data_IF_414520878637
#
_entry.id   IF_414520878637
#
_cell.length_a   1.000
_cell.length_b   1.000
_cell.length_c   1.000
_cell.angle_alpha   90.00
_cell.angle_beta   90.00
_cell.angle_gamma   90.00
#
_symmetry.space_group_name_H-M   'P 1'
#
loop_
_entity.id
_entity.type
_entity.pdbx_description
1 polymer ?
#
# COMPACT_ATOMS: atom_id res chain seq x y z
N UNK A 1 -10.65 31.91 58.46
CA UNK A 1 -10.39 30.46 58.04
C UNK A 1 -11.49 30.59 56.44
N UNK A 2 -12.58 31.22 56.85
CA UNK A 2 -13.75 31.22 55.29
C UNK A 2 -12.78 31.51 54.29
N UNK A 3 -11.66 32.51 54.19
CA UNK A 3 -10.91 33.13 52.57
C UNK A 3 -10.19 32.06 51.96
N UNK A 4 -9.43 31.19 52.78
CA UNK A 4 -8.91 29.72 52.32
C UNK A 4 -9.53 28.91 51.96
N UNK A 5 -10.68 28.53 52.15
CA UNK A 5 -11.95 27.82 51.55
C UNK A 5 -12.28 28.44 50.05
N UNK A 6 -12.82 29.25 50.48
CA UNK A 6 -13.04 30.02 49.10
C UNK A 6 -12.03 30.56 48.25
N UNK A 7 -10.73 30.76 48.21
CA UNK A 7 -9.22 31.03 47.20
C UNK A 7 -9.65 29.39 46.60
N UNK A 8 -8.90 28.34 47.29
CA UNK A 8 -9.04 26.71 47.08
C UNK A 8 -10.13 26.82 46.00
N UNK A 9 -11.56 26.80 46.53
CA UNK A 9 -12.90 26.38 45.72
C UNK A 9 -12.41 27.10 44.21
N UNK A 10 -12.34 28.25 44.01
CA UNK A 10 -11.73 28.97 43.33
C UNK A 10 -11.44 28.29 42.13
N UNK A 11 -9.76 28.30 43.01
CA UNK A 11 -8.53 27.61 41.84
C UNK A 11 -9.30 25.84 41.76
N UNK A 12 -9.82 25.23 42.18
CA UNK A 12 -9.90 23.82 42.11
C UNK A 12 -11.15 23.81 40.72
N UNK A 13 -12.15 25.13 40.36
CA UNK A 13 -12.97 25.14 39.92
C UNK A 13 -12.10 25.56 38.25
N UNK A 14 -11.33 26.66 38.70
CA UNK A 14 -10.30 27.17 37.15
C UNK A 14 -9.39 25.78 36.56
N UNK A 15 -8.50 24.82 37.85
CA UNK A 15 -8.03 23.99 36.98
C UNK A 15 -9.23 22.57 36.09
N UNK A 16 -10.57 22.59 36.74
CA UNK A 16 -11.25 21.29 36.08
C UNK A 16 -11.63 21.77 34.81
N UNK A 17 -12.05 23.35 35.03
CA UNK A 17 -12.43 23.96 33.68
C UNK A 17 -11.14 23.86 32.69
N UNK A 18 -10.17 23.95 33.14
CA UNK A 18 -8.91 24.01 31.92
C UNK A 18 -8.74 22.32 31.28
N UNK A 19 -8.70 21.58 32.61
CA UNK A 19 -9.12 19.97 32.32
C UNK A 19 -9.80 19.68 31.38
N UNK A 20 -10.64 19.69 31.49
CA UNK A 20 -12.65 19.60 30.72
C UNK A 20 -11.93 20.55 28.90
N UNK A 21 -11.23 21.70 28.86
CA UNK A 21 -11.65 22.34 27.68
C UNK A 21 -9.92 21.31 27.06
N UNK A 22 -9.26 21.08 28.07
CA UNK A 22 -8.52 20.41 27.02
C UNK A 22 -8.03 18.99 26.60
N UNK A 23 -9.19 18.35 27.55
CA UNK A 23 -9.84 17.22 27.23
C UNK A 23 -10.50 16.98 25.74
N UNK A 24 -11.92 18.17 25.70
CA UNK A 24 -12.74 18.31 24.52
C UNK A 24 -11.66 18.77 23.09
N UNK A 25 -10.31 19.37 23.39
CA UNK A 25 -9.88 19.53 22.04
C UNK A 25 -9.14 18.54 21.76
N UNK A 26 -8.64 17.47 23.42
CA UNK A 26 -8.08 16.36 22.42
C UNK A 26 -8.73 15.51 21.42
N UNK A 27 -9.96 15.33 22.28
CA UNK A 27 -10.99 14.02 21.45
C UNK A 27 -11.13 14.72 20.10
N UNK A 28 -11.43 16.37 20.14
CA UNK A 28 -11.48 16.13 18.58
C UNK A 28 -10.55 16.12 17.74
N UNK A 29 -9.21 16.53 17.97
CA UNK A 29 -7.84 16.39 17.36
C UNK A 29 -7.84 14.76 17.11
N UNK A 30 -7.86 14.06 17.90
CA UNK A 30 -8.04 12.41 17.70
C UNK A 30 -8.61 12.08 16.72
N UNK A 31 -10.29 12.64 16.98
CA UNK A 31 -10.90 11.85 15.90
C UNK A 31 -10.35 12.39 14.31
N UNK A 32 -10.29 13.67 14.64
CA UNK A 32 -9.88 13.76 13.08
C UNK A 32 -8.41 13.44 12.77
N UNK A 33 -7.48 13.20 13.20
CA UNK A 33 -6.24 12.83 13.02
C UNK A 33 -6.48 11.14 12.60
N UNK A 34 -7.38 10.24 13.12
CA UNK A 34 -7.68 9.39 12.61
C UNK A 34 -8.90 8.86 11.74
N UNK A 35 -9.47 9.97 11.15
CA UNK A 35 -10.03 9.59 9.77
C UNK A 35 -9.16 10.06 8.91
N UNK A 36 -8.21 11.22 8.78
CA UNK A 36 -7.06 11.81 7.79
C UNK A 36 -6.18 10.64 7.85
N UNK A 37 -6.01 9.84 8.56
CA UNK A 37 -4.79 8.74 8.40
C UNK A 37 -5.56 7.61 7.58
N UNK A 38 -6.54 6.99 7.69
CA UNK A 38 -7.19 5.91 6.84
C UNK A 38 -7.03 6.50 5.53
N UNK A 39 -8.16 7.84 4.92
CA UNK A 39 -7.88 8.46 3.77
C UNK A 39 -6.03 8.51 3.06
N UNK A 40 -5.26 9.25 3.66
CA UNK A 40 -3.76 9.13 3.04
C UNK A 40 -3.78 7.83 2.64
N UNK A 41 -3.25 7.01 3.48
CA UNK A 41 -3.30 5.61 3.54
C UNK A 41 -3.77 4.90 2.61
N UNK A 42 -5.40 4.89 2.00
CA UNK A 42 -6.43 4.95 0.90
C UNK A 42 -5.47 4.86 -0.12
N UNK A 43 -5.21 6.52 -0.17
CA UNK A 43 -4.71 7.35 -1.64
C UNK A 43 -3.05 6.91 -1.87
N UNK A 44 -2.56 6.42 -1.16
CA UNK A 44 -1.08 6.00 -1.05
C UNK A 44 -1.62 4.51 -1.63
N UNK A 45 -1.91 3.88 -1.16
CA UNK A 45 -2.41 2.58 -1.50
C UNK A 45 -2.82 2.41 -3.13
N UNK A 46 -3.59 3.23 -3.00
CA UNK A 46 -4.34 3.39 -4.56
C UNK A 46 -2.85 3.80 -6.18
N UNK A 47 -2.37 4.58 -5.22
CA UNK A 47 -0.97 4.83 -6.14
C UNK A 47 -0.25 4.57 -6.55
N UNK A 48 0.02 3.15 -5.17
CA UNK A 48 1.12 2.17 -5.33
C UNK A 48 0.34 1.67 -6.58
N UNK A 49 -1.26 1.05 -6.24
CA UNK A 49 -1.96 -0.15 -7.21
C UNK A 49 -1.46 0.63 -8.70
N UNK A 50 -1.73 1.84 -9.11
CA UNK A 50 -1.87 2.53 -10.52
C UNK A 50 -0.17 2.19 -10.98
N UNK A 51 0.83 2.61 -10.10
CA UNK A 51 2.06 2.51 -10.41
C UNK A 51 2.49 0.79 -10.88
N UNK A 52 2.28 0.44 -10.20
CA UNK A 52 2.54 -1.35 -10.36
C UNK A 52 1.45 -1.28 -11.78
N UNK A 53 0.90 -1.28 -12.08
CA UNK A 53 -0.24 -1.43 -13.09
C UNK A 53 0.32 -0.86 -14.49
N UNK A 54 0.93 0.44 -13.95
CA UNK A 54 1.57 1.03 -15.04
C UNK A 54 2.98 0.04 -15.89
N UNK A 55 3.48 -0.11 -14.58
CA UNK A 55 5.02 -1.10 -14.86
C UNK A 55 4.54 -2.23 -15.67
N UNK A 56 3.65 -3.00 -15.15
CA UNK A 56 3.40 -3.80 -15.63
C UNK A 56 2.49 -4.24 -17.34
N UNK A 57 2.51 -3.19 -17.63
CA UNK A 57 1.52 -2.51 -18.85
C UNK A 57 3.33 -2.06 -19.75
N UNK A 58 3.52 -1.60 -18.89
CA UNK A 58 5.31 -0.75 -19.52
C UNK A 58 6.24 -2.13 -20.33
N UNK A 59 6.09 -2.82 -18.86
CA UNK A 59 6.86 -4.27 -19.12
C UNK A 59 6.22 -4.98 -20.51
N UNK A 60 5.06 -5.11 -20.54
CA UNK A 60 3.98 -6.35 -21.51
C UNK A 60 4.56 -5.28 -23.27
N UNK A 61 4.83 -3.97 -23.28
CA UNK A 61 4.43 -3.19 -24.36
C UNK A 61 5.92 -3.42 -24.79
N UNK A 62 6.92 -3.32 -23.83
CA UNK A 62 8.81 -3.60 -24.56
C UNK A 62 8.62 -5.11 -24.67
N UNK A 63 8.10 -6.65 -24.10
CA UNK A 63 7.66 -7.29 -24.55
C UNK A 63 7.58 -7.35 -26.10
N UNK A 64 6.36 -6.93 -26.43
CA UNK A 64 6.10 -6.84 -27.67
C UNK A 64 6.58 -6.15 -28.83
N UNK A 65 7.51 -5.06 -28.28
CA UNK A 65 8.25 -4.49 -29.14
C UNK A 65 9.51 -5.46 -29.61
N UNK A 66 10.42 -5.98 -28.52
CA UNK A 66 11.31 -7.20 -28.49
C UNK A 66 11.34 -8.27 -28.84
N UNK A 67 10.50 -8.42 -29.83
CA UNK A 67 9.98 -9.60 -30.40
C UNK A 67 10.15 -10.77 -28.98
N UNK A 68 9.17 -10.40 -27.95
CA UNK A 68 8.70 -11.46 -27.43
C UNK A 68 9.79 -12.31 -26.13
N UNK A 69 10.67 -12.11 -25.93
CA UNK A 69 11.74 -12.52 -24.77
C UNK A 69 11.28 -12.50 -23.55
N UNK A 70 11.95 -13.53 -22.74
CA UNK A 70 11.99 -14.11 -21.66
C UNK A 70 11.82 -13.38 -20.85
N UNK A 71 13.25 -12.33 -20.69
CA UNK A 71 13.54 -11.04 -20.34
C UNK A 71 14.07 -10.06 -21.11
N UNK A 72 12.87 -8.72 -20.35
CA UNK A 72 12.32 -7.39 -21.32
C UNK A 72 13.55 -6.67 -20.13
N UNK A 73 14.33 -5.54 -20.67
CA UNK A 73 15.14 -4.98 -20.31
C UNK A 73 14.24 -3.17 -19.93
N UNK A 74 13.50 -2.33 -19.62
CA UNK A 74 13.34 -1.19 -19.34
C UNK A 74 14.02 -0.14 -18.77
N UNK A 75 14.70 0.66 -19.48
CA UNK A 75 15.01 2.07 -19.18
C UNK A 75 14.16 2.89 -18.72
N UNK A 76 14.93 3.21 -17.98
CA UNK A 76 14.28 3.98 -16.54
C UNK A 76 14.18 5.75 -16.83
N UNK A 77 13.12 6.27 -17.50
CA UNK A 77 13.23 7.68 -17.82
C UNK A 77 14.39 8.81 -17.68
N UNK A 78 14.65 8.37 -16.30
CA UNK A 78 15.57 9.77 -15.36
C UNK A 78 16.62 8.83 -14.37
N UNK A 79 17.34 7.95 -15.47
CA UNK A 79 18.22 7.23 -15.30
C UNK A 79 18.82 6.31 -16.01
N UNK A 80 19.86 5.74 -16.05
CA UNK A 80 21.03 5.06 -17.08
C UNK A 80 20.49 3.67 -17.13
N UNK A 81 19.85 3.61 -15.35
CA UNK A 81 20.22 2.35 -14.66
C UNK A 81 18.89 1.47 -15.74
N UNK A 82 19.11 0.47 -16.33
CA UNK A 82 18.36 -0.72 -17.10
C UNK A 82 17.87 -1.76 -15.95
N UNK A 83 16.54 -1.46 -15.65
CA UNK A 83 15.67 -2.32 -14.92
C UNK A 83 15.46 -3.54 -15.84
N UNK A 84 15.78 -4.83 -15.20
CA UNK A 84 15.73 -6.28 -16.06
C UNK A 84 14.57 -6.74 -15.05
N UNK A 85 13.44 -7.05 -16.19
CA UNK A 85 12.16 -7.65 -15.69
C UNK A 85 12.10 -9.17 -16.22
N UNK A 86 11.79 -10.82 -15.46
CA UNK A 86 11.40 -11.50 -16.04
C UNK A 86 10.14 -11.27 -16.24
N UNK A 87 9.66 -12.11 -17.47
CA UNK A 87 7.98 -12.39 -17.84
C UNK A 87 7.73 -13.72 -18.40
N UNK A 88 6.45 -14.46 -17.96
CA UNK A 88 5.50 -15.40 -18.38
C UNK A 88 5.69 -15.63 -19.94
N UNK A 89 5.37 -16.84 -20.38
CA UNK A 89 5.38 -17.14 -21.70
C UNK A 89 4.20 -16.04 -22.67
N UNK A 90 2.90 -15.38 -21.70
CA UNK A 90 2.36 -14.31 -21.85
C UNK A 90 2.83 -12.68 -22.27
N UNK A 91 4.09 -12.82 -21.90
CA UNK A 91 4.58 -11.46 -21.54
C UNK A 91 4.45 -10.89 -20.39
N UNK A 92 3.96 -11.27 -19.46
CA UNK A 92 3.76 -10.63 -18.17
C UNK A 92 4.45 -11.08 -17.01
N UNK A 93 5.04 -9.96 -15.86
CA UNK A 93 5.47 -9.97 -14.94
C UNK A 93 5.73 -11.13 -14.37
N UNK A 94 6.44 -11.88 -13.98
CA UNK A 94 5.85 -13.47 -13.46
C UNK A 94 7.73 -13.92 -13.10
N UNK A 95 7.99 -14.71 -11.85
CA UNK A 95 9.16 -15.43 -11.23
C UNK A 95 8.65 -16.53 -10.88
N UNK A 96 8.33 -17.52 -12.33
CA UNK A 96 7.67 -18.99 -12.36
C UNK A 96 8.84 -19.96 -11.58
N UNK A 97 9.92 -19.79 -10.57
CA UNK A 97 10.57 -20.57 -10.04
C UNK A 97 10.97 -20.41 -8.68
N UNK A 98 10.34 -19.42 -7.86
CA UNK A 98 11.19 -19.01 -6.38
C UNK A 98 10.17 -19.37 -5.39
N UNK A 99 10.18 -19.36 -4.11
CA UNK A 99 9.35 -19.35 -3.28
C UNK A 99 9.58 -17.62 -2.79
N UNK A 100 8.02 -17.37 -2.62
CA UNK A 100 7.83 -15.98 -2.47
C UNK A 100 7.80 -15.08 -4.31
N UNK A 101 7.40 -15.93 -5.19
CA UNK A 101 6.93 -15.03 -6.28
C UNK A 101 6.38 -13.60 -6.19
N UNK A 102 5.39 -13.64 -5.13
CA UNK A 102 4.20 -12.37 -5.45
C UNK A 102 5.34 -11.02 -4.88
N UNK A 103 6.45 -11.39 -3.82
CA UNK A 103 6.87 -10.50 -2.61
C UNK A 103 7.97 -9.83 -4.66
N UNK A 104 8.85 -10.82 -4.80
CA UNK A 104 9.65 -10.53 -5.61
C UNK A 104 9.09 -9.32 -7.30
N UNK A 105 7.45 -10.28 -7.14
CA UNK A 105 7.12 -9.87 -8.30
C UNK A 105 6.58 -8.02 -7.94
N UNK A 106 6.53 -7.80 -6.57
CA UNK A 106 6.20 -6.53 -6.13
C UNK A 106 7.02 -5.79 -5.89
N UNK A 107 8.20 -5.58 -5.51
CA UNK A 107 9.56 -5.51 -5.48
C UNK A 107 9.93 -4.85 -7.08
N UNK A 108 9.78 -5.70 -8.11
CA UNK A 108 10.02 -5.54 -9.47
C UNK A 108 9.45 -4.40 -9.94
N UNK A 109 7.97 -4.17 -9.67
CA UNK A 109 6.81 -3.73 -10.78
C UNK A 109 6.88 -2.14 -9.75
N UNK A 110 7.04 -1.86 -8.13
CA UNK A 110 7.11 -1.29 -7.54
C UNK A 110 8.46 -0.91 -6.81
N UNK A 111 9.04 -0.28 -7.54
CA UNK A 111 10.45 -0.47 -6.80
C UNK A 111 10.77 0.88 -5.11
N UNK A 112 9.74 0.38 -4.92
CA UNK A 112 9.19 0.74 -2.91
C UNK A 112 9.50 -0.26 -2.15
N UNK A 113 9.69 -0.26 -1.03
CA UNK A 113 10.12 -1.26 -0.26
C UNK A 113 8.49 -1.88 0.38
N UNK A 114 8.00 -3.07 0.87
CA UNK A 114 6.81 -3.40 1.23
C UNK A 114 6.28 -2.53 1.97
N UNK A 115 6.70 -1.32 2.75
CA UNK A 115 5.91 -0.39 3.26
C UNK A 115 5.74 0.52 3.21
N UNK A 116 4.71 1.23 3.33
CA UNK A 116 3.65 2.21 2.95
C UNK A 116 3.56 2.76 4.29
N UNK A 117 4.16 3.91 4.58
CA UNK A 117 4.21 4.77 5.67
C UNK A 117 3.98 4.39 7.14
N UNK A 118 5.12 3.38 7.12
CA UNK A 118 5.63 2.38 8.36
C UNK A 118 4.39 1.06 8.63
N UNK A 119 3.57 1.20 7.61
CA UNK A 119 2.36 0.06 7.64
C UNK A 119 2.98 -1.20 6.22
N UNK A 120 3.90 -2.71 6.77
CA UNK A 120 3.91 -3.40 6.20
C UNK A 120 3.02 -3.71 5.00
N UNK A 121 3.12 -4.08 3.53
CA UNK A 121 2.50 -4.46 2.74
C UNK A 121 2.26 -6.60 2.88
N UNK A 122 0.83 -7.06 3.42
CA UNK A 122 0.78 -8.57 3.40
C UNK A 122 1.16 -8.96 1.66
N UNK A 123 1.72 -9.86 1.51
CA UNK A 123 1.94 -10.62 0.64
C UNK A 123 1.49 -11.88 0.76
N UNK A 124 -0.26 -12.87 -0.34
CA UNK A 124 -0.69 -13.91 -0.46
C UNK A 124 -0.87 -14.19 -2.06
N UNK A 125 -0.29 -15.44 -2.20
CA UNK A 125 -0.15 -16.36 -3.25
C UNK A 125 -1.12 -17.29 -3.28
N UNK A 126 -2.44 -16.97 -3.92
CA UNK A 126 -3.79 -17.66 -4.53
C UNK A 126 -3.03 -18.57 -5.12
N UNK A 127 -2.76 -20.23 -5.18
CA UNK A 127 -2.58 -21.46 -6.09
C UNK A 127 -3.37 -21.51 -6.38
N UNK A 128 -4.03 -21.88 -7.79
CA UNK A 128 -4.97 -22.66 -8.41
C UNK A 128 -4.49 -23.65 -8.69
N UNK A 129 -4.96 -25.18 -8.02
CA UNK A 129 -4.47 -26.13 -8.83
C UNK A 129 -4.79 -26.74 -10.24
N UNK A 130 -3.18 -27.04 -10.58
CA UNK A 130 -3.38 -27.23 -11.91
C UNK A 130 -2.80 -26.08 -13.20
N UNK A 131 -2.78 -24.62 -12.60
CA UNK A 131 -2.59 -23.44 -13.23
C UNK A 131 -0.79 -23.01 -12.39
N UNK A 132 -0.02 -23.05 -14.21
CA UNK A 132 1.52 -22.76 -13.82
C UNK A 132 1.53 -20.93 -13.87
N UNK A 133 0.33 -20.22 -13.19
CA UNK A 133 0.49 -18.80 -13.40
C UNK A 133 0.21 -18.46 -11.86
N UNK A 134 0.23 -17.04 -11.35
CA UNK A 134 0.71 -16.42 -9.74
C UNK A 134 -0.85 -15.39 -9.53
N UNK A 135 -1.69 -15.99 -8.98
CA UNK A 135 -2.22 -14.95 -8.62
C UNK A 135 -1.69 -13.91 -6.86
N UNK A 136 -2.06 -13.11 -6.99
CA UNK A 136 -1.10 -12.44 -6.15
C UNK A 136 -2.15 -11.15 -5.43
N UNK A 137 -2.56 -11.28 -3.86
CA UNK A 137 -3.53 -10.76 -3.42
C UNK A 137 -2.05 -9.58 -2.25
N UNK A 138 -2.28 -8.15 -2.63
CA UNK A 138 -1.52 -7.38 -2.21
C UNK A 138 -2.40 -6.55 -0.88
N UNK A 139 -2.07 -7.01 0.81
CA UNK A 139 -2.84 -6.35 1.70
C UNK A 139 -2.22 -5.49 2.19
N UNK A 140 -2.99 -4.34 2.63
CA UNK A 140 -2.61 -3.14 3.98
C UNK A 140 -3.19 -3.97 5.32
N UNK A 141 -2.74 -3.50 6.30
CA UNK A 141 -2.96 -3.77 7.72
C UNK A 141 -4.95 -3.41 7.78
N UNK A 142 -5.22 -2.27 6.87
CA UNK A 142 -6.24 -1.54 7.20
C UNK A 142 -7.46 -2.45 6.66
N UNK A 143 -6.76 -3.28 5.96
CA UNK A 143 -7.78 -4.40 5.11
C UNK A 143 -7.94 -4.57 4.00
N UNK A 144 -7.71 -3.30 3.44
CA UNK A 144 -7.54 -2.64 1.63
C UNK A 144 -6.78 -3.62 1.32
N UNK A 145 -7.42 -3.51 -0.09
CA UNK A 145 -6.23 -5.57 -0.96
C UNK A 145 -6.46 -5.00 -2.51
N UNK A 146 -5.66 -5.47 -3.47
CA UNK A 146 -5.93 -5.15 -5.10
C UNK A 146 -4.95 -6.59 -5.50
N UNK A 147 -5.54 -7.35 -6.32
CA UNK A 147 -5.10 -8.96 -6.95
C UNK A 147 -4.44 -8.30 -8.48
N UNK A 148 -3.75 -9.25 -8.18
CA UNK A 148 -2.96 -9.19 -9.57
C UNK A 148 -3.10 -11.13 -10.22
N UNK A 149 -2.95 -11.03 -11.30
CA UNK A 149 -3.25 -12.08 -11.76
C UNK A 149 -1.77 -11.91 -13.31
N UNK A 150 -1.48 -12.99 -13.00
CA UNK A 150 0.17 -13.24 -14.16
C UNK A 150 -0.07 -13.55 -15.27
N UNK A 151 -1.64 -15.01 -15.38
CA UNK A 151 -1.92 -15.25 -16.68
C UNK A 151 -1.90 -13.84 -17.68
N UNK A 152 -3.39 -13.11 -16.92
CA UNK A 152 -3.87 -11.76 -18.43
C UNK A 152 -2.78 -10.75 -17.66
N UNK A 153 -2.29 -10.48 -17.11
CA UNK A 153 -1.60 -9.37 -16.60
C UNK A 153 -2.56 -8.40 -15.84
N UNK A 154 -3.52 -8.27 -15.47
CA UNK A 154 -4.55 -7.96 -14.88
C UNK A 154 -4.41 -7.52 -13.60
N UNK A 155 -4.46 -6.24 -13.48
CA UNK A 155 -4.36 -5.75 -11.52
C UNK A 155 -5.45 -5.11 -11.79
N UNK A 156 -6.49 -5.55 -10.41
CA UNK A 156 -7.28 -5.26 -10.18
C UNK A 156 -7.64 -3.44 -9.58
N UNK A 157 -8.73 -2.52 -9.29
CA UNK A 157 -8.26 -2.23 -8.55
C UNK A 157 -8.60 -1.87 -6.87
N UNK A 158 -7.99 -0.92 -5.99
CA UNK A 158 -8.51 -1.26 -4.93
C UNK A 158 -9.54 -1.62 -3.97
N UNK A 159 -10.01 -2.77 -3.23
CA UNK A 159 -11.26 -3.14 -2.79
C UNK A 159 -11.25 -2.65 -1.30
N UNK A 160 -11.49 -1.50 -0.95
CA UNK A 160 -11.86 -1.08 0.26
C UNK A 160 -11.71 -2.19 0.96
N UNK A 161 -11.69 -1.97 2.45
CA UNK A 161 -12.04 -3.55 3.25
C UNK A 161 -13.76 -3.07 3.60
N UNK A 162 -14.53 -4.32 3.66
CA UNK A 162 -15.97 -4.55 3.85
C UNK A 162 -16.25 -3.98 4.90
N UNK A 163 -17.05 -3.01 5.49
CA UNK A 163 -17.70 -2.91 6.87
C UNK A 163 -18.55 -3.85 7.56
#
# INVERSE_FOLDING_TARGET
>A
MIDKVEKREKSLTEFIITVVLLALLMKVFISYYFDQQEQITTTGFNRLAQSFNSTVIAVHAQWLMENKPSVVTLKQLNSEAKQRFSVNKNGWLDITKNNFSCEKIWQAAVAVPMSLMKLSIATIELKEQGKNFHHCRYILPSGQFFDYHSETGKVTEVIPKSK
#
